data_IF_685798093491
#
_entry.id   IF_685798093491
#
_cell.length_a   1.000
_cell.length_b   1.000
_cell.length_c   1.000
_cell.angle_alpha   90.00
_cell.angle_beta   90.00
_cell.angle_gamma   90.00
#
_symmetry.space_group_name_H-M   'P 1'
#
loop_
_entity.id
_entity.type
_entity.pdbx_description
1 polymer ?
#
# COMPACT_ATOMS: atom_id res chain seq x y z
N UNK A 1 -21.55 -13.41 7.84
CA UNK A 1 -20.60 -14.03 7.81
C UNK A 1 -20.03 -13.61 6.64
N UNK A 2 -18.67 -12.80 6.22
CA UNK A 2 -18.25 -12.28 4.97
C UNK A 2 -18.58 -13.81 4.06
N UNK A 3 -18.39 -13.29 2.92
CA UNK A 3 -17.86 -14.74 1.36
C UNK A 3 -16.70 -15.15 1.03
N UNK A 4 -16.28 -16.21 1.04
CA UNK A 4 -14.67 -16.98 0.56
C UNK A 4 -14.15 -15.90 -0.30
N UNK A 5 -15.12 -15.35 -1.44
CA UNK A 5 -14.90 -14.17 -2.08
C UNK A 5 -14.11 -13.18 -1.82
N UNK A 6 -14.54 -12.35 -0.82
CA UNK A 6 -13.92 -11.20 -0.18
C UNK A 6 -13.24 -11.75 0.93
N UNK A 7 -12.99 -12.52 1.64
CA UNK A 7 -12.02 -12.96 2.42
C UNK A 7 -10.64 -13.02 2.26
N UNK A 8 -10.86 -14.05 0.70
CA UNK A 8 -9.24 -14.52 0.07
C UNK A 8 -8.87 -13.11 -0.67
N UNK A 9 -9.34 -12.70 -1.11
CA UNK A 9 -8.28 -11.13 -1.83
C UNK A 9 -7.89 -10.25 -0.99
N UNK A 10 -9.10 -10.02 0.50
CA UNK A 10 -8.61 -9.24 1.61
C UNK A 10 -7.31 -9.85 2.22
N UNK A 11 -7.33 -11.59 2.20
CA UNK A 11 -6.42 -11.89 3.04
C UNK A 11 -5.15 -11.53 2.11
N UNK A 12 -5.10 -11.59 1.00
CA UNK A 12 -4.03 -11.80 0.11
C UNK A 12 -4.05 -10.07 0.11
N UNK A 13 -4.03 -9.29 0.03
CA UNK A 13 -3.83 -7.81 0.36
C UNK A 13 -3.14 -7.67 1.80
N UNK A 14 -3.76 -8.17 2.99
CA UNK A 14 -3.18 -8.12 3.92
C UNK A 14 -1.49 -8.55 4.12
N UNK A 15 -1.84 -9.73 3.59
CA UNK A 15 -0.61 -10.68 2.99
C UNK A 15 0.99 -9.86 2.51
N UNK A 16 0.52 -9.20 1.51
CA UNK A 16 1.27 -8.33 0.53
C UNK A 16 1.46 -6.83 1.39
N UNK A 17 0.81 -6.60 2.49
CA UNK A 17 0.89 -5.07 3.05
C UNK A 17 1.81 -5.84 4.20
N UNK A 18 1.78 -6.98 4.92
CA UNK A 18 3.17 -6.89 5.80
C UNK A 18 4.42 -7.43 5.20
N UNK A 19 4.98 -6.96 3.94
CA UNK A 19 5.96 -6.84 3.58
C UNK A 19 6.56 -4.97 2.86
N UNK A 20 5.66 -4.49 4.11
CA UNK A 20 5.92 -2.59 4.10
C UNK A 20 7.75 -2.74 4.72
N UNK A 21 8.28 -1.82 3.94
CA UNK A 21 9.61 -1.85 4.03
C UNK A 21 9.64 -0.65 5.87
N UNK A 22 8.73 -0.18 5.75
CA UNK A 22 8.89 0.71 6.67
C UNK A 22 8.87 0.39 8.30
N UNK A 23 7.86 -0.61 8.11
CA UNK A 23 7.59 -1.50 9.16
C UNK A 23 8.89 -2.47 9.44
N UNK A 24 8.97 -3.18 8.80
CA UNK A 24 10.03 -3.88 8.42
C UNK A 24 11.51 -3.23 9.05
N UNK A 25 11.72 -1.95 8.53
CA UNK A 25 13.23 -1.08 8.47
C UNK A 25 13.33 -0.95 9.64
N UNK A 26 12.38 0.30 10.46
CA UNK A 26 12.12 0.59 11.62
C UNK A 26 12.39 -0.20 12.86
N UNK A 27 11.16 -1.77 12.71
CA UNK A 27 11.35 -2.78 13.51
C UNK A 27 13.08 -3.30 13.83
N UNK A 28 13.09 -3.41 12.87
CA UNK A 28 14.90 -4.05 12.31
C UNK A 28 15.74 -3.24 13.44
N UNK A 29 15.24 -1.97 13.06
CA UNK A 29 16.61 -0.46 13.65
C UNK A 29 16.67 -0.90 15.05
N UNK A 30 14.88 -0.91 15.37
CA UNK A 30 15.29 -0.98 17.04
C UNK A 30 15.57 -2.00 17.76
N UNK A 31 15.65 -3.18 17.17
CA UNK A 31 15.73 -4.52 17.83
C UNK A 31 17.78 -4.39 18.06
N UNK A 32 18.03 -4.15 16.50
CA UNK A 32 19.44 -3.65 16.53
C UNK A 32 20.54 -2.29 16.93
N UNK A 33 19.42 -1.59 17.53
CA UNK A 33 19.92 -0.67 18.44
C UNK A 33 21.02 -0.80 19.85
N UNK A 34 20.92 -2.10 20.24
CA UNK A 34 21.59 -2.88 21.34
C UNK A 34 21.19 -2.17 22.76
N UNK A 35 19.46 -1.43 22.38
CA UNK A 35 19.19 -1.04 23.92
C UNK A 35 18.79 -1.92 25.00
N UNK A 36 19.12 -1.85 25.87
CA UNK A 36 18.14 -2.61 27.45
C UNK A 36 17.01 -3.43 26.79
N UNK A 37 16.31 -2.43 26.92
CA UNK A 37 14.75 -2.24 26.87
C UNK A 37 13.86 -1.64 25.25
N UNK A 38 14.05 -2.78 24.50
CA UNK A 38 13.37 -2.50 22.99
C UNK A 38 11.57 -3.18 22.84
N UNK A 39 11.31 -3.15 23.74
CA UNK A 39 10.44 -3.88 23.71
C UNK A 39 8.65 -2.76 23.59
N UNK A 40 8.89 -2.07 25.04
CA UNK A 40 8.47 -0.64 25.06
C UNK A 40 8.73 0.27 24.01
N UNK A 41 9.58 0.63 23.38
CA UNK A 41 9.05 1.71 22.02
C UNK A 41 8.77 1.19 20.68
N UNK A 42 8.98 -0.55 20.66
CA UNK A 42 8.54 -1.00 19.37
C UNK A 42 7.30 -1.16 19.49
N UNK A 43 6.27 -1.92 20.32
CA UNK A 43 4.83 -1.53 20.48
C UNK A 43 4.38 -0.84 20.29
N UNK A 44 5.04 0.51 21.25
CA UNK A 44 4.14 1.88 20.77
C UNK A 44 4.13 2.23 19.30
N UNK A 45 5.20 2.41 18.91
CA UNK A 45 5.42 2.04 17.61
C UNK A 45 4.13 1.29 16.63
N UNK A 46 4.20 0.13 17.05
CA UNK A 46 3.87 -0.73 16.00
C UNK A 46 1.44 -0.44 16.51
N UNK A 47 1.60 -0.25 17.64
CA UNK A 47 0.35 0.13 18.32
C UNK A 47 -0.16 1.15 17.73
N UNK A 48 0.65 2.25 17.28
CA UNK A 48 0.15 3.91 16.93
C UNK A 48 -0.11 3.45 15.05
N UNK A 49 0.45 2.61 14.61
CA UNK A 49 0.69 2.46 13.13
C UNK A 49 -0.45 1.55 13.06
N UNK A 50 -1.16 0.32 13.28
CA UNK A 50 -2.10 0.05 13.54
C UNK A 50 -3.25 0.42 14.03
N UNK A 51 -3.52 1.53 14.64
CA UNK A 51 -4.25 2.71 15.65
C UNK A 51 -4.62 3.46 14.45
N UNK A 52 -3.57 4.17 13.65
CA UNK A 52 -3.58 4.71 12.29
C UNK A 52 -4.09 4.61 11.67
N UNK A 53 -3.48 3.08 11.17
CA UNK A 53 -4.19 2.65 9.62
C UNK A 53 -5.88 1.98 9.97
N UNK A 54 -6.13 1.59 11.34
CA UNK A 54 -8.00 1.07 11.58
C UNK A 54 -8.75 2.83 11.40
N UNK A 55 -7.81 3.32 12.24
CA UNK A 55 -8.77 4.98 12.06
C UNK A 55 -8.96 5.37 10.65
N UNK A 56 -7.84 5.66 9.12
CA UNK A 56 -8.03 5.75 8.25
C UNK A 56 -9.10 4.58 7.75
N UNK A 57 -8.75 3.44 8.17
CA UNK A 57 -9.80 2.82 7.23
C UNK A 57 -11.11 2.60 7.49
N UNK A 58 -11.35 3.37 8.66
CA UNK A 58 -12.91 3.26 9.02
C UNK A 58 -13.49 5.23 8.83
N UNK A 59 -12.21 5.70 8.86
CA UNK A 59 -12.78 6.96 7.91
C UNK A 59 -13.32 6.48 6.28
N UNK A 60 -12.27 5.99 6.02
CA UNK A 60 -12.43 6.04 4.26
C UNK A 60 -13.87 4.69 4.37
N UNK A 61 -13.86 3.19 4.72
CA UNK A 61 -15.28 2.87 4.71
C UNK A 61 -16.49 3.40 5.11
N UNK A 62 -16.47 4.48 6.08
CA UNK A 62 -17.53 5.48 6.14
C UNK A 62 -17.52 6.73 5.31
N UNK A 63 -16.15 7.24 4.78
CA UNK A 63 -16.72 8.51 4.00
C UNK A 63 -16.46 7.94 2.58
N UNK A 64 -16.00 6.48 2.08
CA UNK A 64 -15.89 6.21 0.58
C UNK A 64 -17.02 6.70 -0.78
N UNK A 65 -18.15 5.88 0.06
CA UNK A 65 -19.53 5.92 -0.80
C UNK A 65 -19.55 7.85 -0.68
N UNK A 66 -19.36 8.74 -0.31
CA UNK A 66 -19.68 10.11 -0.62
C UNK A 66 -18.32 10.60 -1.34
N UNK A 67 -17.25 9.81 -1.46
CA UNK A 67 -16.47 10.10 -2.36
C UNK A 67 -16.31 9.29 -4.12
N UNK A 68 -17.25 8.34 -3.36
CA UNK A 68 -17.80 7.46 -4.87
C UNK A 68 -18.90 8.36 -5.79
N UNK A 69 -19.96 8.77 -4.92
CA UNK A 69 -20.87 9.89 -5.43
C UNK A 69 -20.37 11.11 -6.17
N UNK A 70 -19.63 11.48 -5.35
CA UNK A 70 -18.49 12.98 -6.03
C UNK A 70 -17.57 12.30 -7.03
N UNK A 71 -17.39 11.17 -7.18
CA UNK A 71 -16.38 11.38 -8.75
C UNK A 71 -16.95 10.77 -9.61
N UNK A 72 -18.38 10.07 -9.06
CA UNK A 72 -19.43 9.62 -10.38
C UNK A 72 -19.89 10.87 -11.29
N UNK A 73 -20.15 11.75 -10.18
CA UNK A 73 -20.29 13.52 -10.83
C UNK A 73 -19.30 13.80 -11.35
N UNK A 74 -17.62 13.70 -11.38
CA UNK A 74 -16.85 13.94 -12.12
C UNK A 74 -15.75 12.86 -13.44
N UNK A 75 -16.82 11.92 -13.31
CA UNK A 75 -16.76 10.81 -14.16
C UNK A 75 -17.24 11.35 -15.27
N UNK A 76 -18.17 12.07 -15.91
CA UNK A 76 -19.09 12.46 -17.21
C UNK A 76 -18.01 13.37 -17.42
N UNK A 77 -17.29 14.04 -16.55
CA UNK A 77 -16.04 14.88 -17.73
C UNK A 77 -15.05 14.41 -18.03
N UNK A 78 -14.78 15.16 -19.54
CA UNK A 78 -13.82 15.12 -20.47
C UNK A 78 -12.59 15.72 -19.89
N UNK A 79 -12.51 16.43 -18.83
CA UNK A 79 -11.15 16.84 -18.11
C UNK A 79 -10.75 15.79 -17.07
N UNK A 80 -11.52 14.66 -16.18
CA UNK A 80 -10.93 13.69 -16.01
C UNK A 80 -10.12 12.48 -16.64
N UNK A 81 -10.33 12.80 -17.55
CA UNK A 81 -9.62 11.82 -18.94
C UNK A 81 -8.52 12.32 -18.93
N UNK A 82 -8.42 13.59 -19.19
CA UNK A 82 -6.86 14.81 -19.08
C UNK A 82 -6.32 14.49 -18.06
N UNK A 83 -7.29 14.55 -16.82
CA UNK A 83 -6.21 14.73 -15.52
C UNK A 83 -5.55 13.02 -15.37
N UNK A 84 -6.01 12.63 -15.43
CA UNK A 84 -5.58 10.21 -15.46
C UNK A 84 -4.68 10.16 -16.48
N UNK A 85 -4.42 10.95 -17.40
CA UNK A 85 -3.56 10.88 -18.47
C UNK A 85 -2.15 11.88 -17.86
N UNK A 86 -2.66 13.12 -17.49
CA UNK A 86 -1.48 13.84 -16.74
C UNK A 86 -0.59 13.25 -15.81
N UNK A 87 -1.29 12.40 -14.82
CA UNK A 87 -1.20 11.44 -13.32
C UNK A 87 -0.58 10.39 -13.61
N UNK A 88 -1.19 9.55 -14.76
CA UNK A 88 -0.95 8.28 -15.18
C UNK A 88 0.86 8.73 -15.86
N UNK A 89 0.97 9.51 -16.85
CA UNK A 89 2.07 10.19 -17.43
C UNK A 89 3.37 10.35 -16.88
N UNK A 90 2.96 10.88 -15.83
CA UNK A 90 3.89 11.90 -14.38
C UNK A 90 4.36 10.37 -13.95
N UNK A 91 3.76 9.85 -13.27
CA UNK A 91 3.99 8.08 -12.56
C UNK A 91 4.99 7.62 -13.60
N UNK A 92 4.58 7.38 -14.76
CA UNK A 92 5.44 6.47 -15.87
C UNK A 92 7.11 7.47 -16.10
N UNK A 93 6.82 8.41 -16.06
CA UNK A 93 8.56 9.45 -16.29
C UNK A 93 8.97 9.42 -15.03
N UNK A 94 8.39 9.54 -13.79
CA UNK A 94 8.77 9.31 -12.77
C UNK A 94 9.63 7.81 -12.34
N UNK A 95 8.98 6.75 -12.76
CA UNK A 95 9.43 5.89 -12.48
C UNK A 95 10.28 5.69 -13.20
N UNK A 96 10.68 5.87 -14.33
CA UNK A 96 11.62 5.63 -15.44
C UNK A 96 12.94 6.84 -15.37
N UNK A 97 13.12 8.12 -14.34
CA UNK A 97 13.63 8.95 -14.21
C UNK A 97 14.04 8.69 -12.71
N UNK A 98 13.49 7.53 -11.77
CA UNK A 98 13.49 7.83 -10.07
C UNK A 98 15.14 7.46 -10.19
N UNK A 99 15.56 8.63 -9.09
CA UNK A 99 17.05 8.75 -8.83
C UNK A 99 17.21 7.15 -8.19
N UNK A 100 18.77 6.95 -8.59
CA UNK A 100 19.06 5.26 -8.06
C UNK A 100 19.75 5.38 -6.44
N UNK A 101 19.52 6.75 -5.99
CA UNK A 101 20.53 6.91 -4.59
C UNK A 101 19.63 5.98 -3.32
N UNK A 102 20.06 5.64 -2.31
CA UNK A 102 19.85 4.97 -1.24
C UNK A 102 18.47 5.43 -0.40
N UNK A 103 17.64 4.71 -0.44
CA UNK A 103 16.43 5.15 0.68
C UNK A 103 16.67 5.36 1.53
N UNK A 104 17.04 6.50 2.31
CA UNK A 104 16.77 6.74 3.62
C UNK A 104 16.16 5.98 4.81
N UNK A 105 16.69 4.98 5.10
CA UNK A 105 15.62 3.91 6.20
C UNK A 105 15.53 4.84 7.21
N UNK A 106 14.12 5.10 7.76
CA UNK A 106 13.50 6.10 8.60
C UNK A 106 14.16 5.50 9.91
N UNK A 107 15.27 6.14 10.27
CA UNK A 107 15.37 6.03 11.98
C UNK A 107 14.91 6.56 13.20
N UNK A 108 14.25 6.14 14.28
CA UNK A 108 13.78 7.31 15.13
C UNK A 108 15.01 7.58 16.03
N UNK A 109 14.45 9.30 15.74
CA UNK A 109 15.55 10.31 16.88
C UNK A 109 15.75 9.69 18.02
N UNK A 110 14.87 9.09 18.94
CA UNK A 110 15.20 8.28 19.90
C UNK A 110 14.36 7.08 20.42
N UNK A 111 14.99 6.38 20.87
CA UNK A 111 13.69 5.01 21.80
C UNK A 111 12.92 5.94 22.55
N UNK A 112 12.02 6.72 23.24
CA UNK A 112 11.05 7.40 23.89
C UNK A 112 10.24 6.91 23.10
N UNK A 113 8.94 6.60 24.03
CA UNK A 113 7.73 6.49 24.00
C UNK A 113 6.87 7.13 22.72
N UNK A 114 7.50 8.78 23.31
CA UNK A 114 6.61 10.05 22.24
C UNK A 114 7.19 9.91 21.14
N UNK A 115 8.70 9.71 20.69
CA UNK A 115 9.34 9.74 19.28
C UNK A 115 8.96 8.59 18.76
N UNK A 116 8.64 7.48 19.28
CA UNK A 116 8.49 6.19 18.60
C UNK A 116 6.85 6.47 18.28
N UNK A 117 5.48 6.71 19.09
CA UNK A 117 5.00 7.07 18.89
C UNK A 117 4.45 8.49 17.49
N UNK A 118 4.85 9.18 17.16
CA UNK A 118 5.01 10.40 16.40
C UNK A 118 6.42 9.53 14.76
N UNK A 119 6.96 8.77 15.03
CA UNK A 119 7.39 8.31 14.08
C UNK A 119 6.58 6.94 13.37
N UNK A 120 5.36 6.47 14.48
CA UNK A 120 4.39 6.15 13.69
C UNK A 120 3.24 6.66 13.37
N UNK A 121 3.07 7.80 13.68
CA UNK A 121 2.16 8.40 13.22
C UNK A 121 2.64 9.31 11.78
N UNK A 122 3.99 9.31 11.56
CA UNK A 122 4.87 10.06 10.23
C UNK A 122 4.81 8.46 9.44
N UNK A 123 4.77 7.16 10.18
CA UNK A 123 4.83 6.41 8.89
C UNK A 123 3.60 5.90 8.19
N UNK A 124 2.56 6.14 9.59
CA UNK A 124 1.25 5.75 8.67
C UNK A 124 0.57 6.82 7.44
N UNK A 125 0.95 7.88 7.99
CA UNK A 125 0.70 9.11 7.00
C UNK A 125 1.41 9.05 5.52
N UNK A 126 2.58 9.02 5.87
CA UNK A 126 3.28 8.56 4.20
C UNK A 126 2.92 7.29 3.86
N UNK A 127 2.76 6.30 4.30
CA UNK A 127 2.83 5.01 3.93
C UNK A 127 0.98 5.30 3.64
N UNK A 128 0.48 5.27 4.12
CA UNK A 128 -1.13 5.63 4.33
C UNK A 128 -1.54 6.09 2.94
N UNK A 129 -1.23 7.21 2.13
CA UNK A 129 -1.10 7.45 1.18
C UNK A 129 -0.49 6.64 0.04
N UNK A 130 0.22 5.64 -0.07
CA UNK A 130 0.81 4.74 -0.79
C UNK A 130 0.45 3.49 -0.89
N UNK A 131 -0.40 3.10 0.15
CA UNK A 131 -0.77 1.85 0.97
C UNK A 131 -1.95 1.44 -0.58
N UNK A 132 -1.99 0.90 -1.42
CA UNK A 132 -2.02 0.58 -2.46
C UNK A 132 -3.03 -1.04 -2.35
N UNK A 133 -2.40 -1.52 -1.12
CA UNK A 133 -3.06 -3.30 -0.58
C UNK A 133 -3.92 -2.80 0.26
N UNK A 134 -3.82 -1.72 0.77
CA UNK A 134 -4.98 -1.48 1.74
C UNK A 134 -6.09 -0.75 1.20
N UNK A 135 -5.99 0.06 0.02
CA UNK A 135 -6.86 0.78 0.05
C UNK A 135 -7.62 -0.24 -1.00
N UNK A 136 -7.24 -1.35 -1.62
CA UNK A 136 -7.73 -2.37 -2.81
C UNK A 136 -8.81 -3.37 -1.57
N UNK A 137 -8.48 -3.50 -0.25
CA UNK A 137 -9.18 -4.57 0.54
C UNK A 137 -10.48 -3.40 1.13
N UNK A 138 -10.28 -2.00 0.95
CA UNK A 138 -11.39 -1.23 1.65
C UNK A 138 -12.26 -0.70 0.48
N UNK A 139 -12.18 -1.14 -0.83
CA UNK A 139 -12.80 -0.65 -2.02
C UNK A 139 -13.21 -2.61 -2.33
N UNK A 140 -12.17 -3.73 -1.94
CA UNK A 140 -13.43 -4.70 -1.87
C UNK A 140 -14.51 -5.06 -1.22
N UNK A 141 -14.27 -4.55 -0.11
CA UNK A 141 -15.59 -4.60 0.99
C UNK A 141 -16.55 -3.77 1.52
N UNK A 142 -16.43 -2.21 0.43
CA UNK A 142 -17.39 -1.53 0.47
C UNK A 142 -18.35 -1.78 -0.94
N UNK A 143 -17.69 -2.21 -1.89
CA UNK A 143 -18.24 -3.13 -3.38
C UNK A 143 -18.76 -4.08 -2.90
N UNK A 144 -18.48 -5.08 -1.75
CA UNK A 144 -19.39 -5.81 -1.16
C UNK A 144 -20.40 -5.70 -0.71
N UNK A 145 -20.90 -4.43 0.05
CA UNK A 145 -21.55 -4.05 0.29
C UNK A 145 -21.59 -4.34 2.27
N UNK A 146 -20.68 -4.58 2.90
CA UNK A 146 -20.37 -5.04 4.01
C UNK A 146 -21.12 -4.44 5.04
N UNK A 147 -21.92 -4.93 6.23
CA UNK A 147 -22.15 -4.60 7.26
C UNK A 147 -21.62 -3.90 8.06
N UNK A 148 -21.39 -2.76 9.04
CA UNK A 148 -20.19 -2.48 10.03
C UNK A 148 -19.66 -3.38 11.03
N UNK A 149 -20.90 -4.28 11.48
CA UNK A 149 -20.09 -5.78 12.54
C UNK A 149 -19.12 -6.58 11.27
N UNK A 150 -19.26 -6.87 10.02
CA UNK A 150 -18.73 -7.25 9.75
C UNK A 150 -16.65 -7.21 8.80
N UNK A 151 -17.17 -5.71 8.84
CA UNK A 151 -15.70 -5.13 7.74
C UNK A 151 -15.73 -4.19 9.34
N UNK A 152 -15.71 -4.09 9.97
CA UNK A 152 -15.30 -3.73 11.10
C UNK A 152 -14.06 -4.59 11.64
N UNK A 153 -14.48 -6.19 12.57
CA UNK A 153 -13.90 -6.61 12.84
C UNK A 153 -12.66 -7.33 11.35
N UNK A 154 -13.23 -7.30 10.36
CA UNK A 154 -11.86 -7.73 9.30
C UNK A 154 -11.29 -6.92 9.23
N UNK A 155 -11.33 -5.71 9.10
CA UNK A 155 -10.32 -4.41 9.16
C UNK A 155 -9.49 -4.49 10.27
N UNK A 156 -9.94 -4.93 11.63
CA UNK A 156 -8.76 -5.05 12.63
C UNK A 156 -7.99 -6.13 12.25
N UNK A 157 -8.45 -7.39 11.82
CA UNK A 157 -7.57 -8.51 11.76
C UNK A 157 -6.64 -8.06 10.35
N UNK A 158 -7.20 -7.27 9.63
CA UNK A 158 -5.67 -7.08 8.29
C UNK A 158 -5.15 -6.74 9.47
N UNK A 159 -5.30 -5.15 10.18
CA UNK A 159 -4.03 -4.32 10.73
C UNK A 159 -3.07 -5.19 11.93
N UNK A 160 -3.93 -6.62 12.45
CA UNK A 160 -3.02 -6.91 12.95
C UNK A 160 -2.39 -8.08 12.26
N UNK A 161 -2.94 -8.31 11.02
CA UNK A 161 -1.94 -9.27 10.60
C UNK A 161 -0.76 -8.33 9.49
N UNK A 162 -0.88 -7.26 9.34
CA UNK A 162 0.39 -6.40 8.95
C UNK A 162 1.27 -6.12 9.55
N UNK A 163 0.67 -5.93 11.18
CA UNK A 163 2.04 -5.69 11.79
C UNK A 163 2.64 -7.08 12.67
N UNK A 164 2.16 -7.95 12.07
CA UNK A 164 2.63 -9.76 12.40
C UNK A 164 3.90 -9.76 12.16
N UNK A 165 4.69 -9.11 11.14
CA UNK A 165 6.09 -9.94 11.27
C UNK A 165 7.04 -8.82 11.60
N UNK A 166 6.81 -7.66 11.88
CA UNK A 166 7.91 -6.93 12.90
C UNK A 166 7.49 -7.66 14.67
N UNK A 167 6.50 -8.56 15.09
CA UNK A 167 6.04 -8.52 16.30
C UNK A 167 6.92 -10.26 16.34
N UNK A 168 6.28 -10.93 15.22
CA UNK A 168 7.50 -12.35 14.69
C UNK A 168 8.89 -12.04 14.93
N UNK A 169 9.76 -11.06 14.15
CA UNK A 169 10.44 -10.27 14.43
C UNK A 169 11.36 -9.91 15.68
N UNK A 170 10.51 -9.45 16.73
CA UNK A 170 11.08 -8.98 18.07
C UNK A 170 11.10 -11.07 19.07
N UNK A 171 9.83 -11.71 18.57
CA UNK A 171 10.04 -13.11 19.47
C UNK A 171 10.88 -13.83 19.17
N UNK A 172 11.25 -13.52 17.83
CA UNK A 172 12.37 -14.43 17.38
C UNK A 172 13.85 -13.52 18.45
N UNK A 173 13.95 -12.30 17.96
CA UNK A 173 14.86 -11.99 18.74
C UNK A 173 14.92 -11.80 20.03
N UNK A 174 14.13 -12.38 20.85
CA UNK A 174 13.72 -12.56 22.22
C UNK A 174 14.30 -14.20 22.52
N UNK A 175 14.00 -15.19 21.29
CA UNK A 175 13.93 -16.25 21.82
C UNK A 175 15.87 -16.32 21.65
N UNK A 176 16.54 -16.05 20.39
CA UNK A 176 17.87 -16.45 19.75
C UNK A 176 19.16 -15.13 20.13
N UNK A 177 18.28 -14.34 20.78
CA UNK A 177 19.02 -13.26 21.34
C UNK A 177 20.34 -13.11 20.42
N UNK A 178 21.69 -12.70 20.56
CA UNK A 178 22.63 -12.34 19.91
C UNK A 178 23.01 -12.96 18.62
N UNK A 179 22.70 -14.39 18.80
CA UNK A 179 22.85 -15.14 17.48
C UNK A 179 22.44 -14.86 15.93
N UNK A 180 21.42 -14.09 16.21
CA UNK A 180 20.33 -13.59 15.11
C UNK A 180 20.95 -12.19 14.42
N UNK A 181 21.81 -11.50 15.58
CA UNK A 181 22.29 -10.00 14.86
C UNK A 181 22.81 -9.78 13.42
N UNK A 182 23.65 -10.83 12.97
CA UNK A 182 24.37 -10.84 11.74
C UNK A 182 23.72 -11.38 10.45
N UNK A 183 22.52 -12.58 10.80
CA UNK A 183 21.44 -12.87 9.88
C UNK A 183 20.56 -11.14 9.57
N UNK A 184 20.26 -10.70 10.87
CA UNK A 184 18.98 -9.39 10.83
C UNK A 184 19.75 -8.52 9.93
N UNK A 185 21.13 -7.97 10.02
CA UNK A 185 21.98 -7.23 9.60
C UNK A 185 22.19 -7.39 7.80
N UNK A 186 22.41 -9.20 7.27
CA UNK A 186 22.41 -9.26 5.82
C UNK A 186 21.01 -9.13 5.12
N UNK A 187 19.64 -9.27 6.21
CA UNK A 187 18.06 -9.34 6.01
C UNK A 187 17.79 -7.72 5.37
N UNK A 188 18.42 -6.77 6.29
CA UNK A 188 18.33 -4.82 6.11
C UNK A 188 18.77 -4.85 5.09
N UNK A 189 20.19 -5.07 4.52
CA UNK A 189 20.93 -5.27 3.73
C UNK A 189 20.54 -5.24 2.35
N UNK A 190 19.70 -6.67 2.34
CA UNK A 190 18.86 -7.11 1.01
C UNK A 190 17.83 -6.27 0.66
N UNK A 191 16.80 -6.13 2.18
CA UNK A 191 15.60 -5.49 2.22
C UNK A 191 15.88 -4.10 1.32
N UNK A 192 17.02 -2.99 2.15
CA UNK A 192 17.52 -1.89 1.15
C UNK A 192 17.27 -1.94 -0.47
N UNK A 193 18.28 -2.97 -0.88
CA UNK A 193 18.03 -3.10 -2.34
C UNK A 193 17.34 -4.07 -3.23
N UNK A 194 16.70 -4.80 -2.83
CA UNK A 194 15.58 -4.98 -3.17
C UNK A 194 14.19 -4.27 -3.58
N UNK A 195 13.79 -3.76 -2.47
CA UNK A 195 12.42 -2.75 -2.18
C UNK A 195 12.68 -1.45 -3.02
N UNK A 196 13.55 -0.65 -3.68
CA UNK A 196 13.72 0.12 -4.67
C UNK A 196 13.16 -0.51 -6.01
N UNK A 197 13.70 -1.50 -6.37
CA UNK A 197 13.71 -1.59 -8.16
C UNK A 197 11.94 -1.94 -7.88
N UNK A 198 11.55 -2.94 -7.36
CA UNK A 198 9.79 -3.39 -7.01
C UNK A 198 9.30 -1.77 -6.95
N UNK A 199 9.75 -0.86 -6.26
CA UNK A 199 9.22 -0.08 -6.09
C UNK A 199 8.65 1.19 -7.32
N UNK A 200 9.85 0.89 -8.03
CA UNK A 200 9.85 1.80 -9.41
C UNK A 200 8.89 0.75 -10.21
N UNK A 201 8.91 -0.54 -10.49
CA UNK A 201 8.17 -1.35 -11.36
C UNK A 201 6.80 -1.26 -11.43
N UNK A 202 6.45 -1.09 -9.61
CA UNK A 202 4.73 -0.57 -9.51
C UNK A 202 4.45 0.64 -9.88
N UNK A 203 4.87 1.86 -9.57
CA UNK A 203 4.55 3.12 -10.12
C UNK A 203 4.90 2.56 -11.25
N UNK A 204 5.64 2.76 -12.08
CA UNK A 204 5.56 2.24 -13.92
C UNK A 204 4.13 1.49 -13.92
N UNK A 205 4.38 0.33 -13.46
CA UNK A 205 2.71 -0.08 -14.04
C UNK A 205 1.60 0.90 -13.63
N UNK A 206 1.64 1.16 -12.67
CA UNK A 206 0.26 2.26 -11.81
C UNK A 206 0.03 3.34 -12.88
N UNK A 207 1.44 3.65 -13.18
CA UNK A 207 1.39 4.92 -13.88
C UNK A 207 0.84 4.55 -15.64
N UNK A 208 1.08 3.31 -15.93
CA UNK A 208 0.89 2.94 -17.40
C UNK A 208 -1.25 2.23 -17.48
N UNK A 209 -0.96 1.69 -16.13
CA UNK A 209 -2.57 1.65 -15.97
C UNK A 209 -3.74 2.62 -16.46
N UNK A 210 -3.21 3.65 -15.34
CA UNK A 210 -3.63 5.10 -14.86
C UNK A 210 -4.03 6.22 -16.31
N UNK A 211 -2.68 5.84 -17.36
CA UNK A 211 -2.45 6.59 -18.13
C UNK A 211 -3.01 5.69 -19.27
N UNK A 212 -3.34 4.56 -19.60
CA UNK A 212 -4.46 4.00 -20.48
C UNK A 212 -5.35 4.59 -19.81
N UNK A 213 -6.03 4.70 -19.41
CA UNK A 213 -7.49 4.34 -18.59
C UNK A 213 -7.62 5.71 -19.21
N UNK A 214 -6.70 6.80 -18.17
CA UNK A 214 -7.32 8.05 -19.06
C UNK A 214 -7.25 8.40 -20.14
N UNK A 215 -6.85 7.82 -21.06
CA UNK A 215 -6.63 8.04 -22.65
C UNK A 215 -7.91 7.55 -23.36
N UNK A 216 -8.30 6.39 -22.84
CA UNK A 216 -9.59 5.92 -22.99
C UNK A 216 -10.87 6.75 -23.17
N UNK A 217 -10.92 7.51 -21.77
CA UNK A 217 -12.16 8.58 -21.04
C UNK A 217 -11.53 9.88 -21.75
N UNK A 218 -10.79 10.07 -22.32
CA UNK A 218 -10.10 11.39 -22.98
C UNK A 218 -10.88 11.29 -24.82
N UNK A 219 -11.46 9.80 -24.90
CA UNK A 219 -12.00 9.60 -26.58
C UNK A 219 -10.67 8.99 -27.53
N UNK A 220 -9.69 9.02 -26.82
CA UNK A 220 -8.19 8.83 -27.66
C UNK A 220 -8.10 7.45 -28.78
N UNK A 221 -9.35 6.83 -28.38
CA UNK A 221 -9.55 5.34 -29.00
C UNK A 221 -10.87 5.30 -29.18
N UNK A 222 -11.59 5.93 -29.83
CA UNK A 222 -13.02 5.83 -30.07
C UNK A 222 -13.11 5.78 -31.59
N UNK A 223 -11.95 5.78 -32.03
CA UNK A 223 -11.88 5.74 -33.69
C UNK A 223 -11.73 3.79 -34.06
N UNK A 224 -12.46 3.88 -34.81
CA UNK A 224 -12.76 2.09 -35.94
C UNK A 224 -10.89 2.08 -36.24
N UNK A 225 -10.13 1.28 -35.33
CA UNK A 225 -9.13 0.69 -36.56
C UNK A 225 -9.27 -0.06 -37.33
N UNK A 226 -9.34 0.21 -38.49
CA UNK A 226 -9.31 -0.60 -40.18
C UNK A 226 -7.86 -1.01 -40.49
N UNK A 227 -7.76 -2.50 -40.26
CA UNK A 227 -7.08 -2.55 -41.09
C UNK A 227 -7.66 -3.61 -42.20
N UNK A 228 -7.39 -2.68 -43.63
CA UNK A 228 -7.81 -2.95 -44.69
C UNK A 228 -9.57 -3.42 -44.79
N UNK A 229 -9.64 -4.59 -45.43
CA UNK A 229 -10.87 -4.70 -45.20
C UNK A 229 -12.02 -5.46 -44.27
N UNK A 230 -11.19 -5.14 -43.24
CA UNK A 230 -11.50 -5.75 -41.95
C UNK A 230 -11.72 -5.04 -40.92
N UNK A 231 -13.53 -4.56 -40.27
CA UNK A 231 -13.03 -3.50 -39.53
C UNK A 231 -13.30 -4.18 -37.91
N UNK A 232 -12.74 -3.77 -37.31
CA UNK A 232 -12.95 -4.29 -35.80
C UNK A 232 -13.04 -3.53 -34.77
N UNK A 233 -14.42 -3.74 -34.02
CA UNK A 233 -14.47 -2.51 -33.27
C UNK A 233 -13.93 -3.02 -31.98
N UNK A 234 -12.97 -1.85 -31.51
CA UNK A 234 -11.79 -1.95 -29.98
C UNK A 234 -12.56 -2.41 -29.14
N UNK A 235 -13.82 -2.61 -28.68
CA UNK A 235 -14.56 -2.90 -27.46
C UNK A 235 -14.46 -4.34 -27.38
N UNK A 236 -14.32 -5.47 -28.92
CA UNK A 236 -14.44 -6.80 -28.95
C UNK A 236 -12.84 -6.99 -28.67
N UNK A 237 -11.39 -6.69 -28.58
CA UNK A 237 -10.65 -7.32 -28.72
C UNK A 237 -9.99 -6.57 -26.88
N UNK A 238 -10.41 -5.94 -26.16
CA UNK A 238 -10.05 -5.34 -25.48
C UNK A 238 -10.82 -5.75 -23.72
N UNK A 239 -12.10 -5.97 -24.23
CA UNK A 239 -13.39 -6.55 -22.94
C UNK A 239 -13.01 -7.43 -22.82
N UNK A 240 -11.89 -8.82 -22.93
CA UNK A 240 -11.50 -10.02 -22.61
C UNK A 240 -10.79 -10.40 -21.77
N UNK A 241 -10.06 -9.19 -20.92
CA UNK A 241 -9.16 -9.25 -20.10
C UNK A 241 -8.72 -8.32 -18.91
#
# INVERSE_FOLDING_TARGET
>A
MPSLEVLLPVAGLALLDTLSPATIGVSLYVLLSGARSVARPLFAYLGTVAAFYFALGCALMLGLGFVFEALDDLADSPVLGWAMVVLGGGMLAYALFMPSGPRRQRRPASLRTGAMVALGLATGLLEGGTALPYFGAIGIMTTAGLSAAAWVPLLAAYNVVMVLPPILLYLVHRAFGERMRPRMERWRAKIESGSREAMGWIIGIVGFLVLRHGLWLAGLFDGIVSFGPVTLEASALLGGL
#
